data_IF_650975850317
#
_entry.id   IF_650975850317
#
_cell.length_a   1.000
_cell.length_b   1.000
_cell.length_c   1.000
_cell.angle_alpha   90.00
_cell.angle_beta   90.00
_cell.angle_gamma   90.00
#
_symmetry.space_group_name_H-M   'P 1'
#
loop_
_entity.id
_entity.type
_entity.pdbx_description
1 polymer ?
#
# COMPACT_ATOMS: atom_id res chain seq x y z
N UNK A 1 8.13 -34.35 1.31
CA UNK A 1 7.47 -33.52 1.42
C UNK A 1 6.97 -32.18 1.12
N UNK A 2 6.13 -31.49 0.25
CA UNK A 2 6.02 -30.21 -0.26
C UNK A 2 5.26 -29.24 0.46
N UNK A 3 5.31 -28.28 1.30
CA UNK A 3 4.87 -26.92 1.82
C UNK A 3 5.24 -25.82 1.32
N UNK A 4 3.98 -24.80 0.79
CA UNK A 4 4.27 -23.75 0.05
C UNK A 4 3.59 -22.52 1.48
N UNK A 5 4.66 -21.57 1.93
CA UNK A 5 4.02 -21.00 2.79
C UNK A 5 3.95 -19.60 2.16
N UNK A 6 2.60 -18.75 2.04
CA UNK A 6 2.43 -17.46 1.45
C UNK A 6 1.40 -16.84 2.34
N UNK A 7 1.72 -15.53 2.82
CA UNK A 7 0.86 -14.94 3.10
C UNK A 7 -0.77 -14.67 2.66
N UNK A 8 -1.05 -14.42 1.46
CA UNK A 8 -2.24 -14.64 0.33
C UNK A 8 -2.03 -15.47 -1.09
N UNK A 9 -3.01 -16.78 -0.34
CA UNK A 9 -2.30 -17.76 -1.36
C UNK A 9 -3.18 -17.43 -3.13
N UNK A 10 -3.98 -16.29 -3.34
CA UNK A 10 -4.36 -15.59 -3.84
C UNK A 10 -4.27 -14.26 -3.66
N UNK A 11 -3.58 -13.69 -4.37
CA UNK A 11 -2.93 -12.60 -4.64
C UNK A 11 -3.50 -11.74 -5.84
N UNK A 12 -3.40 -12.12 -6.94
CA UNK A 12 -3.79 -11.57 -7.93
C UNK A 12 -5.18 -12.61 -8.96
N UNK A 13 -5.06 -13.87 -9.11
CA UNK A 13 -5.34 -14.70 -10.30
C UNK A 13 -5.94 -16.10 -9.85
N UNK A 14 -6.67 -16.29 -10.26
CA UNK A 14 -6.93 -18.04 -9.43
C UNK A 14 -5.92 -19.08 -10.18
N UNK A 15 -5.00 -18.61 -11.20
CA UNK A 15 -4.26 -19.56 -11.94
C UNK A 15 -2.58 -19.51 -10.93
N UNK A 16 -2.46 -18.63 -9.69
CA UNK A 16 -1.59 -18.88 -8.32
C UNK A 16 -1.34 -19.67 -7.84
N UNK A 17 -3.36 -20.00 -7.58
CA UNK A 17 -3.88 -20.98 -6.55
C UNK A 17 -3.48 -22.42 -7.06
N UNK A 18 -4.06 -22.23 -8.56
CA UNK A 18 -3.18 -23.34 -9.60
C UNK A 18 -1.88 -23.82 -9.40
N UNK A 19 -1.33 -23.13 -9.24
CA UNK A 19 0.52 -23.09 -9.70
C UNK A 19 0.92 -23.74 -8.13
N UNK A 20 0.44 -23.06 -7.01
CA UNK A 20 1.01 -23.89 -5.60
C UNK A 20 0.04 -25.02 -5.94
N UNK A 21 -0.88 -25.33 -5.64
CA UNK A 21 -1.64 -26.55 -5.74
C UNK A 21 -0.62 -27.63 -6.95
N UNK A 22 -0.63 -27.34 -8.15
CA UNK A 22 -0.54 -27.86 -9.03
C UNK A 22 1.40 -28.28 -8.77
N UNK A 23 1.70 -27.56 -7.51
CA UNK A 23 3.31 -27.40 -7.40
C UNK A 23 3.28 -28.67 -5.82
N UNK A 24 2.17 -28.85 -5.03
CA UNK A 24 1.82 -29.26 -3.80
C UNK A 24 1.62 -30.91 -4.21
N UNK A 25 0.49 -30.69 -4.98
CA UNK A 25 -0.28 -31.94 -5.67
C UNK A 25 -0.45 -32.38 -6.78
N UNK A 26 0.27 -32.52 -8.31
CA UNK A 26 0.66 -32.70 -9.02
C UNK A 26 -0.60 -33.00 -10.06
N UNK A 27 -0.92 -32.90 -11.11
CA UNK A 27 -2.28 -33.45 -11.36
C UNK A 27 -3.76 -33.22 -10.88
N UNK A 28 -3.56 -32.96 -9.32
CA UNK A 28 -4.68 -33.13 -8.83
C UNK A 28 -6.41 -32.07 -9.41
N UNK A 29 -5.46 -30.47 -10.19
CA UNK A 29 -6.60 -29.93 -10.35
C UNK A 29 -6.19 -30.25 -12.09
N UNK A 30 -6.01 -31.21 -12.67
CA UNK A 30 -6.13 -30.94 -13.68
C UNK A 30 -4.97 -30.43 -14.69
N UNK A 31 -5.22 -29.78 -15.57
CA UNK A 31 -4.05 -28.88 -17.21
C UNK A 31 -4.29 -27.48 -16.80
N UNK A 32 -3.57 -26.89 -16.62
CA UNK A 32 -4.23 -25.05 -15.83
C UNK A 32 -4.73 -24.48 -17.38
N UNK A 33 -5.09 -25.21 -18.76
CA UNK A 33 -6.80 -24.60 -19.53
C UNK A 33 -7.95 -25.23 -19.11
N UNK A 34 -8.21 -26.74 -18.85
CA UNK A 34 -9.17 -27.52 -17.99
C UNK A 34 -9.47 -26.27 -17.15
N UNK A 35 -8.24 -26.04 -15.72
CA UNK A 35 -8.44 -25.47 -14.95
C UNK A 35 -9.07 -24.22 -15.19
N UNK A 36 -8.39 -22.87 -16.14
CA UNK A 36 -9.06 -21.93 -16.38
C UNK A 36 -10.33 -22.16 -16.67
N UNK A 37 -11.08 -22.61 -17.76
CA UNK A 37 -12.17 -23.33 -18.69
C UNK A 37 -13.45 -23.44 -16.84
N UNK A 38 -12.74 -23.97 -15.67
CA UNK A 38 -13.95 -24.86 -15.27
C UNK A 38 -14.04 -24.40 -14.06
N UNK A 39 -13.68 -23.58 -13.60
CA UNK A 39 -12.87 -22.45 -12.31
C UNK A 39 -12.68 -21.19 -12.56
N UNK A 40 -11.32 -20.77 -13.41
CA UNK A 40 -11.23 -19.31 -13.06
C UNK A 40 -11.78 -18.23 -14.21
N UNK A 41 -12.44 -18.64 -14.93
CA UNK A 41 -13.44 -18.09 -16.06
C UNK A 41 -14.38 -18.01 -15.68
N UNK A 42 -15.39 -18.67 -15.00
CA UNK A 42 -16.59 -18.71 -14.10
C UNK A 42 -16.29 -17.70 -13.04
N UNK A 43 -15.28 -17.93 -12.51
CA UNK A 43 -15.40 -17.35 -11.08
C UNK A 43 -14.86 -15.44 -11.15
N UNK A 44 -13.86 -15.35 -12.44
CA UNK A 44 -12.86 -14.24 -12.54
C UNK A 44 -14.63 -13.31 -13.30
N UNK A 45 -14.85 -13.90 -14.22
CA UNK A 45 -15.62 -13.32 -15.18
C UNK A 45 -16.94 -13.32 -15.08
N UNK A 46 -17.48 -14.53 -14.46
CA UNK A 46 -19.05 -14.59 -14.51
C UNK A 46 -19.60 -15.06 -13.35
N UNK A 47 -18.66 -14.43 -12.03
CA UNK A 47 -18.93 -14.41 -10.53
C UNK A 47 -20.22 -15.82 -10.15
N UNK A 48 -19.59 -17.14 -11.03
CA UNK A 48 -20.23 -18.17 -10.69
C UNK A 48 -19.80 -18.72 -9.47
N UNK A 49 -20.87 -18.90 -8.23
CA UNK A 49 -20.83 -19.23 -6.92
C UNK A 49 -20.64 -20.52 -7.24
N UNK A 50 -21.07 -21.45 -7.79
CA UNK A 50 -21.55 -22.96 -7.72
C UNK A 50 -19.59 -23.17 -7.61
N UNK A 51 -19.14 -22.65 -9.19
CA UNK A 51 -17.81 -22.71 -9.18
C UNK A 51 -17.14 -22.74 -8.07
N UNK A 52 -17.28 -21.21 -7.45
CA UNK A 52 -16.46 -20.59 -6.53
C UNK A 52 -16.42 -21.93 -5.33
N UNK A 53 -17.54 -22.71 -5.02
CA UNK A 53 -17.83 -23.49 -3.87
C UNK A 53 -17.30 -24.80 -4.08
N UNK A 54 -17.13 -25.06 -5.63
CA UNK A 54 -17.12 -26.47 -5.27
C UNK A 54 -15.06 -26.52 -5.55
N UNK A 55 -14.53 -24.98 -5.99
CA UNK A 55 -13.48 -24.88 -6.00
C UNK A 55 -12.94 -24.63 -4.80
N UNK A 56 -13.45 -24.75 -3.47
CA UNK A 56 -13.00 -24.19 -2.16
C UNK A 56 -13.32 -25.74 -1.97
N UNK A 57 -14.26 -26.33 -2.23
CA UNK A 57 -13.90 -27.88 -1.56
C UNK A 57 -12.85 -28.33 -1.51
N UNK A 58 -12.26 -28.71 -2.86
CA UNK A 58 -11.48 -29.41 -3.21
C UNK A 58 -9.98 -28.74 -2.90
N UNK A 59 -9.84 -27.54 -2.53
CA UNK A 59 -8.53 -27.19 -2.28
C UNK A 59 -8.10 -26.82 -0.46
N UNK A 60 -9.57 -26.53 -0.10
CA UNK A 60 -9.13 -26.63 1.64
C UNK A 60 -9.02 -27.64 2.04
N UNK A 61 -8.95 -29.06 1.95
CA UNK A 61 -7.95 -29.99 2.86
C UNK A 61 -6.68 -29.83 2.80
N UNK A 62 -6.24 -28.72 1.62
CA UNK A 62 -4.55 -28.98 1.53
C UNK A 62 -4.43 -27.14 2.35
N UNK A 63 -4.73 -26.36 2.67
CA UNK A 63 -5.01 -25.30 2.84
C UNK A 63 -5.28 -25.05 4.76
N UNK A 64 -4.09 -25.02 5.23
CA UNK A 64 -4.32 -24.47 6.57
C UNK A 64 -4.28 -22.85 6.73
N UNK A 65 -5.00 -21.83 7.10
CA UNK A 65 -4.98 -20.61 7.12
C UNK A 65 -5.93 -20.27 8.50
N UNK A 66 -4.81 -19.55 9.32
CA UNK A 66 -5.39 -18.87 10.41
C UNK A 66 -5.43 -17.56 10.20
N UNK A 67 -5.72 -16.78 10.51
CA UNK A 67 -6.22 -15.09 10.76
C UNK A 67 -5.54 -14.85 11.70
N UNK A 68 -5.23 -13.60 12.24
CA UNK A 68 -4.88 -13.23 13.66
C UNK A 68 -6.07 -12.47 14.69
N UNK A 69 -7.23 -12.76 14.16
CA UNK A 69 -8.27 -12.28 14.59
C UNK A 69 -9.22 -13.65 14.87
N UNK A 70 -8.22 -14.77 14.88
CA UNK A 70 -8.47 -16.16 15.36
C UNK A 70 -8.58 -16.09 17.21
N UNK A 71 -9.46 -16.48 17.82
CA UNK A 71 -9.35 -16.62 19.23
C UNK A 71 -8.44 -18.04 19.65
N UNK A 72 -8.12 -18.71 18.72
CA UNK A 72 -7.40 -19.74 19.18
C UNK A 72 -5.67 -19.29 19.13
N UNK A 73 -5.67 -18.20 18.12
CA UNK A 73 -4.27 -17.59 18.19
C UNK A 73 -4.06 -16.34 18.77
N UNK A 74 -5.24 -15.80 19.71
CA UNK A 74 -4.87 -14.06 20.12
C UNK A 74 -4.25 -14.09 21.77
N UNK A 75 -4.22 -15.12 22.35
CA UNK A 75 -4.11 -15.03 23.89
C UNK A 75 -2.80 -14.23 24.22
N UNK A 76 -2.10 -13.64 23.44
CA UNK A 76 -1.23 -12.44 23.60
C UNK A 76 -0.87 -11.34 22.58
N UNK A 77 -1.73 -11.32 22.02
CA UNK A 77 -1.82 -9.99 21.02
C UNK A 77 -2.13 -8.77 22.11
N UNK A 78 -2.13 -7.96 21.70
CA UNK A 78 -2.46 -6.66 22.23
C UNK A 78 -3.53 -5.46 21.13
N UNK A 79 -4.44 -4.74 21.37
CA UNK A 79 -5.41 -4.56 20.51
C UNK A 79 -5.10 -3.38 19.17
N UNK A 80 -5.34 -3.29 18.28
CA UNK A 80 -4.83 -2.62 16.60
C UNK A 80 -6.37 -1.71 16.37
N UNK A 81 -5.75 -0.53 16.30
CA UNK A 81 -6.53 0.52 15.91
C UNK A 81 -6.00 0.55 14.22
N UNK A 82 -7.49 0.92 13.66
CA UNK A 82 -7.05 1.66 12.46
C UNK A 82 -7.49 2.80 12.09
N UNK A 83 -6.48 3.67 11.43
CA UNK A 83 -6.96 5.43 11.68
C UNK A 83 -6.77 5.81 10.25
N UNK A 84 -7.87 6.39 9.96
CA UNK A 84 -7.93 7.12 7.97
C UNK A 84 -7.64 8.72 8.63
N UNK A 85 -6.27 9.30 8.05
CA UNK A 85 -6.00 10.05 8.29
C UNK A 85 -6.10 11.14 7.31
N UNK A 86 -6.99 12.31 7.26
CA UNK A 86 -7.84 13.14 5.90
C UNK A 86 -6.58 14.57 5.99
N UNK A 87 -5.82 14.35 4.96
CA UNK A 87 -5.21 15.72 4.59
C UNK A 87 -5.49 16.80 3.90
N UNK A 88 -5.23 17.86 3.79
CA UNK A 88 -5.66 18.58 2.53
C UNK A 88 -4.62 18.58 1.59
N UNK A 89 -4.69 19.33 0.20
CA UNK A 89 -3.84 19.63 -0.43
C UNK A 89 -3.15 20.77 -0.01
N UNK A 90 -1.95 21.41 -0.05
CA UNK A 90 -1.32 22.71 -0.02
C UNK A 90 -2.46 23.53 -1.57
N UNK A 91 -2.44 24.72 -1.81
CA UNK A 91 -2.31 25.59 -3.04
C UNK A 91 -1.34 24.73 -4.50
N UNK A 92 -0.31 25.02 -3.70
CA UNK A 92 1.03 24.41 -4.36
C UNK A 92 0.51 23.12 -5.11
N UNK A 93 -0.10 22.04 -4.14
CA UNK A 93 -0.18 20.68 -4.42
C UNK A 93 -1.23 20.82 -5.39
N UNK A 94 -2.29 21.54 -5.21
CA UNK A 94 -3.63 21.05 -5.83
C UNK A 94 -3.10 21.66 -7.27
N UNK A 95 -2.73 22.86 -7.50
CA UNK A 95 -2.20 23.85 -8.81
C UNK A 95 -1.64 22.74 -9.54
N UNK A 96 -1.04 21.64 -8.77
CA UNK A 96 0.11 20.86 -9.60
C UNK A 96 -0.30 19.71 -10.24
N UNK A 97 -1.22 19.20 -8.93
CA UNK A 97 -2.47 18.54 -9.41
C UNK A 97 -3.43 18.27 -10.50
N UNK A 98 -4.10 19.35 -10.31
CA UNK A 98 -4.69 19.83 -11.49
C UNK A 98 -4.27 20.03 -13.30
N UNK A 99 -3.10 20.85 -12.66
CA UNK A 99 -2.26 20.50 -14.18
C UNK A 99 -1.61 18.91 -14.93
N UNK A 100 -1.57 18.14 -13.55
CA UNK A 100 -1.24 16.67 -14.30
C UNK A 100 -2.06 16.15 -14.54
N UNK A 101 -3.29 16.67 -14.18
CA UNK A 101 -4.63 15.70 -14.89
C UNK A 101 -5.27 16.05 -16.54
N UNK A 102 -4.62 17.93 -16.11
CA UNK A 102 -5.42 18.35 -17.18
C UNK A 102 -4.69 17.99 -18.76
N UNK A 103 -3.22 17.35 -18.48
CA UNK A 103 -2.48 17.74 -19.60
C UNK A 103 -2.31 16.48 -19.89
N UNK A 104 -2.05 15.17 -19.24
CA UNK A 104 -2.44 13.51 -19.20
C UNK A 104 -3.66 13.56 -20.15
N UNK A 105 -4.69 13.78 -19.50
CA UNK A 105 -5.88 13.78 -20.13
C UNK A 105 -5.97 13.88 -21.50
N UNK A 106 -5.37 15.25 -21.98
CA UNK A 106 -5.21 16.18 -23.41
C UNK A 106 -4.34 14.78 -23.88
N UNK A 107 -3.01 14.22 -23.35
CA UNK A 107 -2.36 13.04 -24.24
C UNK A 107 -2.92 12.01 -24.46
N UNK A 108 -4.14 11.57 -23.75
CA UNK A 108 -4.69 10.04 -23.54
C UNK A 108 -5.99 9.98 -24.69
N UNK A 109 -6.73 11.66 -24.59
CA UNK A 109 -8.08 11.49 -25.89
C UNK A 109 -7.17 11.54 -26.98
N UNK A 110 -5.68 11.59 -27.15
CA UNK A 110 -5.06 11.77 -28.57
C UNK A 110 -4.71 10.50 -28.84
N UNK A 111 -4.62 9.51 -27.92
CA UNK A 111 -4.57 8.16 -28.23
C UNK A 111 -5.65 7.26 -29.22
N UNK A 112 -5.69 7.10 -30.04
CA UNK A 112 -7.21 6.65 -30.65
C UNK A 112 -6.11 5.04 -31.27
N UNK A 113 -7.51 4.30 -31.05
CA UNK A 113 -6.70 2.57 -31.82
C UNK A 113 -6.34 1.44 -31.07
N UNK A 114 -7.18 0.14 -31.22
CA UNK A 114 -6.22 -1.03 -30.61
C UNK A 114 -4.81 -1.01 -30.29
N UNK A 115 -4.13 -0.78 -31.56
CA UNK A 115 -2.72 -0.96 -31.19
C UNK A 115 -2.25 0.27 -30.80
N UNK A 116 -2.90 1.37 -30.28
CA UNK A 116 -1.81 2.40 -29.26
C UNK A 116 -2.35 1.60 -27.57
N UNK A 117 -3.13 0.76 -27.38
CA UNK A 117 -3.66 0.46 -25.71
C UNK A 117 -2.49 0.25 -25.09
N UNK A 118 -1.22 -0.39 -25.14
CA UNK A 118 -0.13 0.01 -24.00
C UNK A 118 0.05 0.94 -24.37
N UNK A 119 0.47 2.20 -24.70
CA UNK A 119 0.86 3.33 -25.18
C UNK A 119 -0.04 4.21 -24.21
N UNK A 120 -1.74 4.23 -24.19
CA UNK A 120 -2.61 4.54 -23.07
C UNK A 120 -2.60 4.02 -21.75
N UNK A 121 -2.18 2.60 -21.48
CA UNK A 121 -1.37 2.17 -20.23
C UNK A 121 -0.60 2.78 -19.85
N UNK A 122 0.74 2.65 -20.60
CA UNK A 122 1.41 3.65 -19.99
C UNK A 122 1.38 4.72 -19.51
N UNK A 123 0.65 5.95 -20.12
CA UNK A 123 0.28 7.10 -20.03
C UNK A 123 -0.59 7.65 -18.34
N UNK A 124 -1.87 6.27 -18.36
CA UNK A 124 -2.14 6.27 -17.18
C UNK A 124 -1.47 6.02 -15.84
N UNK A 125 -0.83 5.13 -16.29
CA UNK A 125 0.65 4.45 -15.03
C UNK A 125 1.28 5.61 -14.76
N UNK A 126 1.95 6.25 -15.51
CA UNK A 126 2.93 7.75 -15.59
C UNK A 126 1.78 8.85 -14.48
N UNK A 127 0.99 8.88 -15.13
CA UNK A 127 0.24 10.05 -14.95
C UNK A 127 -0.11 9.38 -13.13
N UNK A 128 -0.91 8.39 -12.60
CA UNK A 128 -1.25 7.88 -11.40
C UNK A 128 0.19 8.19 -10.79
N UNK A 129 1.49 7.77 -11.34
CA UNK A 129 2.33 7.80 -10.21
C UNK A 129 3.07 9.30 -9.94
N UNK A 130 2.69 10.40 -11.16
CA UNK A 130 2.63 11.89 -11.09
C UNK A 130 1.75 12.23 -9.87
N UNK A 131 0.52 12.18 -9.78
CA UNK A 131 -0.27 12.70 -8.90
C UNK A 131 0.26 11.94 -7.47
N UNK A 132 0.24 10.48 -7.65
CA UNK A 132 0.89 10.10 -6.09
C UNK A 132 1.97 10.28 -5.33
N UNK A 133 2.65 11.25 -6.77
CA UNK A 133 4.17 12.16 -5.77
C UNK A 133 3.45 13.30 -5.57
N UNK A 134 3.09 13.92 -6.18
CA UNK A 134 2.46 15.32 -6.10
C UNK A 134 1.43 15.00 -4.26
N UNK A 135 0.89 14.38 -4.03
CA UNK A 135 -0.16 14.21 -3.06
C UNK A 135 0.99 14.03 -1.97
N UNK A 136 2.11 13.35 -2.15
CA UNK A 136 3.19 12.75 -0.69
C UNK A 136 3.99 14.00 -0.40
N UNK A 137 4.42 14.79 -1.90
CA UNK A 137 5.19 16.29 -1.59
C UNK A 137 5.68 16.45 -3.04
N UNK A 138 5.66 17.49 -3.25
CA UNK A 138 5.52 18.83 -4.53
C UNK A 138 7.28 18.59 -5.16
N UNK A 139 8.22 18.59 -4.69
CA UNK A 139 9.67 18.07 -4.36
C UNK A 139 9.48 16.61 -5.76
N UNK A 140 8.87 15.87 -4.69
CA UNK A 140 8.86 14.49 -5.73
C UNK A 140 8.78 14.60 -7.50
N UNK A 141 7.66 15.30 -7.77
CA UNK A 141 7.84 15.84 -8.84
C UNK A 141 8.39 16.57 -9.87
N UNK A 142 8.59 17.80 -8.76
CA UNK A 142 9.46 18.79 -9.50
C UNK A 142 10.60 18.65 -9.70
N UNK A 143 11.73 17.67 -8.38
CA UNK A 143 13.19 17.50 -8.88
C UNK A 143 13.65 18.31 -8.74
N UNK A 144 13.41 19.34 -7.69
CA UNK A 144 14.10 21.09 -8.04
C UNK A 144 14.49 21.21 -6.28
N UNK A 145 14.81 20.03 -5.22
CA UNK A 145 15.48 19.96 -4.14
C UNK A 145 15.50 21.65 -3.29
N UNK A 146 14.27 22.08 -3.48
CA UNK A 146 13.78 23.17 -2.75
C UNK A 146 13.34 22.92 -1.11
N UNK A 147 13.10 24.36 -0.49
CA UNK A 147 13.08 23.56 0.92
C UNK A 147 11.66 22.82 1.36
N UNK A 148 11.42 21.84 1.97
CA UNK A 148 10.28 21.14 2.17
C UNK A 148 9.51 21.26 3.40
N UNK A 149 9.23 22.37 4.04
CA UNK A 149 8.63 23.19 4.95
C UNK A 149 7.34 23.11 4.25
N UNK A 150 6.11 22.93 4.98
CA UNK A 150 4.72 23.18 5.02
C UNK A 150 4.12 23.29 3.23
N UNK A 151 4.79 22.79 2.77
CA UNK A 151 4.36 22.61 1.15
C UNK A 151 3.62 21.37 0.98
N UNK A 152 3.84 20.34 1.99
CA UNK A 152 2.88 18.98 1.87
C UNK A 152 1.88 18.89 2.82
N UNK A 153 0.48 18.86 2.64
CA UNK A 153 -0.50 18.30 3.70
C UNK A 153 -0.36 17.76 4.32
N UNK A 154 0.46 16.49 4.01
CA UNK A 154 0.54 14.99 4.80
C UNK A 154 1.89 15.06 5.28
N UNK A 155 3.01 15.67 5.12
CA UNK A 155 4.48 16.21 5.60
C UNK A 155 3.39 16.70 6.71
N UNK A 156 3.12 18.04 6.37
CA UNK A 156 2.66 18.99 8.29
C UNK A 156 1.98 17.88 9.06
N UNK A 157 1.04 17.40 8.51
CA UNK A 157 0.23 16.33 9.56
C UNK A 157 0.87 15.33 10.03
N UNK A 158 1.76 14.98 9.29
CA UNK A 158 3.07 13.61 9.53
C UNK A 158 3.88 14.65 11.27
N UNK A 159 4.36 15.42 10.47
CA UNK A 159 5.27 16.24 11.60
C UNK A 159 4.18 16.82 13.16
N UNK A 160 3.08 17.07 13.03
CA UNK A 160 2.18 17.41 14.17
C UNK A 160 1.78 16.14 15.30
N UNK A 161 1.56 15.06 14.43
CA UNK A 161 1.24 13.66 14.64
C UNK A 161 2.49 13.05 15.76
N UNK A 162 3.71 13.34 14.82
CA UNK A 162 4.54 12.54 15.45
C UNK A 162 5.43 13.21 17.11
N UNK A 163 5.13 14.90 16.85
CA UNK A 163 5.70 15.88 17.83
C UNK A 163 4.50 15.20 19.37
N UNK A 164 3.45 14.77 19.28
CA UNK A 164 2.65 14.14 20.37
C UNK A 164 3.23 12.87 20.71
N UNK A 165 3.37 11.96 19.36
CA UNK A 165 4.05 10.33 20.13
C UNK A 165 5.19 10.79 20.45
N UNK A 166 6.06 11.27 20.21
CA UNK A 166 7.54 11.37 20.68
C UNK A 166 7.55 12.30 21.90
N UNK A 167 6.66 13.33 22.78
CA UNK A 167 6.68 13.30 23.90
C UNK A 167 6.41 12.71 24.84
N UNK A 168 5.04 11.31 24.92
CA UNK A 168 4.94 10.00 25.12
C UNK A 168 6.39 9.47 25.19
N UNK A 169 7.10 9.35 24.54
CA UNK A 169 7.83 8.17 24.43
C UNK A 169 7.83 6.81 23.58
N UNK A 170 6.83 7.40 22.78
CA UNK A 170 6.71 6.42 21.71
C UNK A 170 7.11 6.20 20.11
N UNK A 171 6.91 5.06 19.31
CA UNK A 171 7.82 4.62 18.28
C UNK A 171 7.18 4.61 17.41
N UNK A 172 7.31 4.80 16.38
CA UNK A 172 6.59 4.99 15.21
C UNK A 172 7.67 4.39 13.60
N UNK A 173 7.04 3.83 13.02
CA UNK A 173 7.30 3.14 11.78
C UNK A 173 6.51 3.69 10.64
N UNK A 174 7.02 4.47 9.90
CA UNK A 174 6.77 5.61 8.45
C UNK A 174 6.83 4.53 7.00
N UNK A 175 5.84 4.13 6.65
CA UNK A 175 5.96 3.35 5.15
C UNK A 175 5.34 4.27 3.96
N UNK A 176 6.41 4.06 3.18
CA UNK A 176 6.49 5.14 1.98
C UNK A 176 6.20 4.09 0.51
N UNK A 177 5.98 4.12 -0.49
CA UNK A 177 6.33 3.52 -1.47
C UNK A 177 7.86 3.65 -2.72
N UNK A 178 7.89 5.67 -1.95
CA UNK A 178 8.68 6.09 -2.75
C UNK A 178 9.96 6.34 -2.04
N UNK A 179 11.41 5.63 -2.50
CA UNK A 179 12.63 5.79 -1.97
C UNK A 179 13.23 7.54 -1.75
N UNK A 180 12.55 8.27 -2.68
CA UNK A 180 13.12 9.92 -2.59
C UNK A 180 12.02 10.60 -1.67
N UNK A 181 10.98 9.80 -1.50
CA UNK A 181 10.13 10.19 -0.01
C UNK A 181 10.92 10.07 1.06
N UNK A 182 10.86 8.68 1.18
CA UNK A 182 11.66 8.60 2.40
C UNK A 182 13.00 9.25 2.95
N UNK A 183 14.21 9.45 1.48
CA UNK A 183 14.84 10.46 1.84
C UNK A 183 14.26 11.32 2.54
N UNK A 184 13.31 12.08 1.78
CA UNK A 184 12.87 13.34 1.97
C UNK A 184 12.36 13.67 4.11
N UNK A 185 11.76 12.36 3.93
CA UNK A 185 11.36 11.91 5.62
C UNK A 185 12.49 12.30 6.33
N UNK A 186 13.52 11.42 5.74
CA UNK A 186 14.17 11.09 6.76
C UNK A 186 15.13 12.38 7.21
N UNK A 187 15.56 13.06 6.36
CA UNK A 187 16.31 14.67 6.45
C UNK A 187 15.12 15.58 7.32
N UNK A 188 14.09 15.51 6.62
CA UNK A 188 13.12 16.92 6.86
C UNK A 188 12.68 16.55 9.06
N UNK A 189 12.57 15.21 9.44
CA UNK A 189 12.33 14.44 10.90
C UNK A 189 13.43 14.96 11.27
N UNK A 190 14.75 14.43 11.26
CA UNK A 190 15.66 14.81 12.08
C UNK A 190 16.09 16.22 11.81
N UNK A 191 15.71 17.29 11.06
CA UNK A 191 15.91 18.48 11.27
C UNK A 191 14.72 19.52 12.03
N UNK A 192 13.63 18.74 11.88
CA UNK A 192 12.58 19.31 12.44
C UNK A 192 12.56 18.68 14.38
N UNK A 193 12.83 16.96 15.19
CA UNK A 193 12.94 16.47 16.22
C UNK A 193 14.55 16.81 16.33
N UNK A 194 15.58 17.08 15.26
CA UNK A 194 16.49 17.13 15.97
C UNK A 194 17.08 15.83 17.14
N UNK A 195 16.76 15.12 16.25
CA UNK A 195 17.48 13.23 16.43
C UNK A 195 17.15 12.43 15.14
N UNK A 196 17.90 11.64 15.05
CA UNK A 196 18.30 10.82 14.23
C UNK A 196 16.77 9.88 13.57
N UNK A 197 16.40 10.11 12.47
CA UNK A 197 15.79 9.16 11.67
C UNK A 197 16.32 8.28 10.88
N UNK A 198 16.01 6.51 11.48
CA UNK A 198 16.57 5.38 10.76
C UNK A 198 15.36 5.40 9.17
N UNK A 199 16.46 4.83 8.00
CA UNK A 199 15.91 4.64 6.75
C UNK A 199 16.53 3.48 6.46
N UNK A 200 15.36 2.37 5.89
CA UNK A 200 15.37 1.08 5.23
C UNK A 200 14.87 1.40 3.97
N UNK A 201 15.82 1.23 3.01
CA UNK A 201 15.17 1.17 1.64
C UNK A 201 15.99 -0.01 0.55
N UNK A 202 15.57 0.04 -0.31
CA UNK A 202 16.05 -1.11 -1.61
C UNK A 202 17.44 -1.45 -1.97
N UNK A 203 18.02 -0.13 -1.70
CA UNK A 203 19.65 0.18 -1.73
C UNK A 203 20.66 -0.53 -0.57
N UNK A 204 19.51 -0.40 0.82
CA UNK A 204 20.81 -0.67 2.05
C UNK A 204 20.99 -2.20 2.34
N UNK A 205 22.21 -2.30 2.44
CA UNK A 205 23.19 -3.71 2.33
C UNK A 205 22.53 -4.41 3.34
N UNK A 206 22.45 -5.84 2.90
CA UNK A 206 22.28 -7.00 4.27
C UNK A 206 22.18 -6.28 5.64
N UNK A 207 24.14 -6.08 5.66
CA UNK A 207 24.73 -5.79 7.16
C UNK A 207 23.97 -4.44 7.78
N UNK A 208 23.79 -3.56 6.63
CA UNK A 208 23.41 -2.23 6.92
C UNK A 208 22.16 -2.69 7.56
N UNK A 209 20.78 -3.20 7.07
CA UNK A 209 19.52 -3.48 7.43
C UNK A 209 19.74 -4.03 8.65
N UNK A 210 20.67 -5.32 9.09
CA UNK A 210 20.34 -6.09 10.23
C UNK A 210 20.95 -5.41 11.30
N UNK A 211 21.91 -4.56 11.05
CA UNK A 211 22.33 -3.48 12.16
C UNK A 211 21.16 -1.93 12.58
N UNK A 212 20.33 -1.79 11.70
CA UNK A 212 19.09 -0.83 11.86
C UNK A 212 18.51 -1.82 12.51
N UNK A 213 18.07 -2.71 12.28
CA UNK A 213 17.13 -3.85 12.75
C UNK A 213 17.16 -4.15 14.20
N UNK A 214 18.48 -4.68 14.50
CA UNK A 214 19.05 -4.90 15.87
C UNK A 214 18.69 -3.61 16.50
N UNK A 215 19.59 -2.63 16.38
CA UNK A 215 19.46 -1.06 16.72
C UNK A 215 17.90 -0.60 17.44
N UNK A 216 17.19 -0.45 16.57
CA UNK A 216 15.74 -0.45 16.32
C UNK A 216 14.82 -1.53 17.77
N UNK A 217 15.03 -2.43 17.41
CA UNK A 217 15.23 -3.50 18.25
C UNK A 217 15.31 -3.55 19.73
N UNK A 218 16.75 -3.64 20.39
CA UNK A 218 17.34 -4.10 21.25
C UNK A 218 17.94 -2.77 21.74
N UNK A 219 18.35 -1.94 21.50
CA UNK A 219 18.59 -0.60 21.97
C UNK A 219 17.98 0.77 22.44
N UNK A 220 17.87 0.83 23.84
CA UNK A 220 16.58 1.84 24.65
C UNK A 220 16.67 2.64 23.97
N UNK A 221 18.10 3.07 23.41
CA UNK A 221 18.53 5.06 23.32
C UNK A 221 18.05 4.89 21.70
N UNK A 222 17.73 3.51 20.87
CA UNK A 222 17.28 3.89 19.63
C UNK A 222 16.55 4.44 19.10
N UNK A 223 16.92 5.49 18.02
CA UNK A 223 15.67 6.11 17.39
C UNK A 223 14.60 5.77 17.34
N UNK A 224 13.45 6.74 17.84
CA UNK A 224 11.91 6.60 18.12
C UNK A 224 10.87 6.73 16.46
N UNK A 225 12.19 7.30 15.66
CA UNK A 225 11.41 6.98 14.14
C UNK A 225 12.34 6.08 13.53
N UNK A 226 11.54 5.31 12.28
CA UNK A 226 12.40 4.30 11.27
C UNK A 226 11.42 4.77 10.04
N UNK A 227 11.63 5.29 9.21
CA UNK A 227 11.53 4.70 7.85
C UNK A 227 11.71 3.91 6.82
N UNK A 228 10.73 3.30 6.30
CA UNK A 228 11.28 1.80 5.40
C UNK A 228 9.93 2.43 4.00
N UNK A 229 10.70 2.51 2.46
CA UNK A 229 10.49 2.82 1.51
C UNK A 229 10.72 0.92 0.76
N UNK A 230 9.87 0.35 0.75
CA UNK A 230 9.52 -1.16 0.45
C UNK A 230 8.46 -1.18 -0.23
N UNK A 231 8.77 -1.69 -1.52
CA UNK A 231 7.32 -2.75 -2.33
C UNK A 231 7.79 -4.10 -1.79
N UNK A 232 7.68 -4.18 -0.67
CA UNK A 232 8.58 -5.87 -0.31
C UNK A 232 8.12 -6.94 -0.37
N UNK A 233 7.94 -7.92 -1.20
CA UNK A 233 7.56 -8.98 -0.82
C UNK A 233 8.29 -9.57 0.01
N UNK A 234 7.70 -10.41 1.15
CA UNK A 234 7.99 -11.96 1.94
C UNK A 234 8.94 -11.62 2.94
N UNK A 235 9.90 -10.73 3.08
CA UNK A 235 10.97 -10.58 3.95
C UNK A 235 10.23 -10.15 5.70
N UNK A 236 10.50 -11.62 6.49
CA UNK A 236 9.34 -11.46 7.39
C UNK A 236 10.09 -10.32 8.83
N UNK A 237 10.04 -8.63 8.39
CA UNK A 237 10.66 -8.07 9.89
C UNK A 237 9.94 -8.09 11.13
N UNK A 238 10.71 -8.13 11.71
CA UNK A 238 10.42 -8.00 13.13
C UNK A 238 11.01 -6.46 14.18
N UNK A 239 9.67 -5.33 14.10
CA UNK A 239 9.59 -4.36 14.24
C UNK A 239 8.73 -3.89 15.39
N UNK A 240 8.28 -4.82 16.67
CA UNK A 240 7.47 -4.24 17.78
C UNK A 240 7.41 -3.51 18.43
N UNK A 241 8.98 -3.01 18.42
CA UNK A 241 9.02 -2.08 19.64
C UNK A 241 8.75 -0.60 19.25
N UNK A 242 8.29 -0.07 17.65
CA UNK A 242 6.60 0.26 17.21
C UNK A 242 5.48 0.39 17.56
N UNK A 243 4.92 0.90 18.00
CA UNK A 243 3.28 0.86 18.10
C UNK A 243 2.47 2.03 17.94
N UNK A 244 3.33 2.66 17.07
CA UNK A 244 2.61 3.64 15.66
C UNK A 244 3.23 3.21 14.23
N UNK A 245 2.07 3.44 13.47
CA UNK A 245 2.31 2.46 12.24
C UNK A 245 2.09 3.82 10.74
N UNK A 246 2.61 4.60 9.97
CA UNK A 246 2.09 5.18 9.14
C UNK A 246 2.19 4.76 8.21
N UNK A 247 0.84 4.47 7.14
CA UNK A 247 0.91 4.62 5.65
C UNK A 247 0.98 5.74 5.18
N UNK A 248 2.28 6.64 4.69
CA UNK A 248 2.49 7.84 4.37
C UNK A 248 2.02 8.22 2.61
N UNK A 249 2.01 7.19 1.97
CA UNK A 249 0.94 6.79 0.90
C UNK A 249 0.27 5.72 0.80
N UNK A 250 -1.16 5.58 0.17
CA UNK A 250 -1.54 3.92 -0.27
C UNK A 250 -1.08 3.71 -1.23
N UNK A 251 -1.53 1.92 -0.87
CA UNK A 251 -1.50 1.09 -1.23
C UNK A 251 -2.32 0.74 -1.47
N UNK A 252 -3.18 0.72 -2.99
CA UNK A 252 -4.16 0.26 -3.89
C UNK A 252 -4.19 -1.32 -3.67
N UNK A 253 -3.31 -2.06 -3.46
CA UNK A 253 -3.50 -3.19 -2.76
C UNK A 253 -3.78 -3.64 -1.15
N UNK A 254 -4.78 -4.02 -0.13
CA UNK A 254 -4.46 -3.71 1.29
C UNK A 254 -3.48 -4.61 1.83
N UNK A 255 -3.36 -5.85 0.83
CA UNK A 255 -2.99 -6.96 1.28
C UNK A 255 -0.97 -6.31 1.35
N UNK A 256 -0.91 -5.44 0.77
CA UNK A 256 0.55 -4.75 1.14
C UNK A 256 0.83 -4.05 2.11
N UNK A 257 -0.10 -3.11 2.64
CA UNK A 257 -0.44 -2.64 3.70
C UNK A 257 -0.49 -3.31 5.36
N UNK A 258 -1.72 -4.67 4.98
CA UNK A 258 -1.77 -5.31 5.77
C UNK A 258 -0.54 -6.07 6.55
N UNK A 259 0.52 -6.32 5.39
CA UNK A 259 1.78 -7.05 5.23
C UNK A 259 3.02 -6.13 6.23
N UNK A 260 2.84 -4.91 5.68
CA UNK A 260 3.61 -3.75 6.31
C UNK A 260 3.42 -3.47 7.81
N UNK A 261 1.63 -3.41 8.18
CA UNK A 261 1.22 -2.95 9.52
C UNK A 261 1.83 -4.57 10.27
N UNK A 262 1.62 -5.93 9.55
CA UNK A 262 1.80 -6.97 10.21
C UNK A 262 3.34 -7.31 10.70
N UNK A 263 4.52 -5.50 10.67
CA UNK A 263 5.68 -6.25 10.83
C UNK A 263 5.52 -5.33 12.61
N UNK A 264 4.93 -4.86 12.64
CA UNK A 264 4.91 -4.34 14.17
C UNK A 264 3.66 -4.93 14.81
N UNK A 265 2.95 -5.35 14.21
CA UNK A 265 1.55 -6.02 14.81
C UNK A 265 1.90 -7.45 14.71
N UNK A 266 2.93 -8.14 15.37
CA UNK A 266 3.76 -9.24 15.81
C UNK A 266 3.62 -10.09 17.01
N UNK A 267 3.66 -11.20 17.61
CA UNK A 267 3.97 -12.22 18.50
C UNK A 267 4.53 -11.49 19.31
N UNK A 268 4.91 -10.76 20.66
CA UNK A 268 6.19 -10.30 21.27
C UNK A 268 5.57 -8.98 21.12
N UNK A 269 5.03 -8.00 20.62
CA UNK A 269 3.86 -7.01 20.79
C UNK A 269 3.26 -6.78 21.97
N UNK A 270 3.88 -6.01 23.03
CA UNK A 270 3.52 -5.74 24.37
C UNK A 270 2.32 -4.70 24.41
N UNK A 271 2.31 -3.65 23.57
CA UNK A 271 1.33 -2.57 23.44
C UNK A 271 0.64 -2.43 22.21
N UNK A 272 -0.32 -1.52 22.23
CA UNK A 272 -1.94 -1.28 21.21
C UNK A 272 -1.23 -0.76 19.83
N UNK A 273 -1.19 -1.05 19.23
CA UNK A 273 -0.65 -0.59 17.78
C UNK A 273 -1.81 -0.03 17.12
N UNK A 274 -1.27 1.22 17.12
CA UNK A 274 -2.05 2.53 16.23
C UNK A 274 -1.44 2.59 14.81
N UNK A 275 -2.04 2.48 14.21
CA UNK A 275 -2.12 2.25 12.25
C UNK A 275 -2.76 3.54 11.63
N UNK A 276 -1.88 4.55 11.10
CA UNK A 276 -2.39 5.91 10.67
C UNK A 276 -2.33 5.27 9.03
N UNK A 277 -3.05 5.72 8.70
CA UNK A 277 -3.69 5.57 6.92
C UNK A 277 -3.91 7.32 6.42
N UNK A 278 -2.56 7.46 5.66
CA UNK A 278 -2.76 9.13 5.01
C UNK A 278 -3.62 9.06 3.86
N UNK A 279 -4.40 9.70 3.35
CA UNK A 279 -5.32 10.31 2.30
C UNK A 279 -5.73 11.90 2.42
N UNK A 280 -5.01 12.11 0.88
CA UNK A 280 -4.97 13.77 0.69
C UNK A 280 -7.16 13.63 0.22
N UNK A 281 -7.68 14.31 0.73
CA UNK A 281 -9.19 14.90 0.58
C UNK A 281 -9.15 15.51 -1.11
N UNK A 282 -10.31 14.77 -1.52
CA UNK A 282 -10.93 15.47 -2.63
C UNK A 282 -10.30 14.88 -3.96
N UNK A 283 -9.04 14.15 -4.04
CA UNK A 283 -8.07 13.49 -5.11
C UNK A 283 -8.59 11.96 -4.72
N UNK A 284 -7.37 11.43 -5.88
CA UNK A 284 -7.90 10.05 -6.32
C UNK A 284 -7.58 9.50 -4.76
N UNK A 285 -6.75 9.34 -3.89
CA UNK A 285 -6.38 8.35 -2.73
C UNK A 285 -7.47 8.60 -2.28
N UNK A 286 -8.75 9.72 -2.02
CA UNK A 286 -10.05 9.18 -1.16
C UNK A 286 -10.73 8.43 -1.89
N UNK A 287 -11.08 8.58 -3.37
CA UNK A 287 -11.43 8.07 -4.25
C UNK A 287 -11.29 6.74 -4.73
N UNK A 288 -10.09 6.01 -4.43
CA UNK A 288 -9.41 4.43 -4.37
C UNK A 288 -9.86 4.71 -3.34
N UNK A 289 -9.97 4.68 -1.56
CA UNK A 289 -10.43 4.50 -0.39
C UNK A 289 -11.58 4.25 -0.40
N UNK A 290 -12.41 5.07 -1.14
CA UNK A 290 -13.51 4.85 -1.16
C UNK A 290 -14.50 3.34 -2.15
N UNK A 291 -13.79 3.42 -3.07
CA UNK A 291 -14.02 2.33 -3.91
C UNK A 291 -13.63 0.79 -3.64
N UNK A 292 -12.26 0.68 -2.78
CA UNK A 292 -12.28 -0.28 -2.24
C UNK A 292 -13.03 -0.83 -0.70
N UNK A 293 -13.33 0.53 -0.23
CA UNK A 293 -14.24 0.03 0.75
C UNK A 293 -15.59 -0.59 0.75
N UNK A 294 -16.45 0.77 -0.89
CA UNK A 294 -17.85 0.04 -1.14
C UNK A 294 -17.72 -1.18 -1.63
N UNK A 295 -16.55 -1.83 -2.16
CA UNK A 295 -16.27 -3.11 -2.69
C UNK A 295 -16.03 -4.26 -1.97
N UNK A 296 -16.09 -4.09 -0.51
CA UNK A 296 -15.72 -4.96 0.33
C UNK A 296 -15.96 -6.27 -0.23
N UNK A 297 -17.43 -7.06 -0.66
CA UNK A 297 -17.16 -8.15 -1.17
C UNK A 297 -16.91 -8.27 -2.43
N UNK A 298 -16.63 -7.32 -3.10
CA UNK A 298 -16.16 -7.74 -4.79
C UNK A 298 -14.51 -7.03 -4.81
N UNK A 299 -14.28 -6.44 -4.24
CA UNK A 299 -12.35 -6.02 -3.53
C UNK A 299 -11.76 -7.05 -4.11
N UNK A 300 -11.82 -8.39 -3.42
CA UNK A 300 -10.73 -9.41 -3.19
C UNK A 300 -10.35 -10.38 -4.75
N UNK A 301 -11.30 -10.02 -5.95
CA UNK A 301 -11.21 -9.68 -7.14
C UNK A 301 -11.06 -9.17 -7.96
N UNK A 302 -10.64 -7.97 -7.43
CA UNK A 302 -10.27 -6.54 -8.67
C UNK A 302 -9.14 -5.93 -8.38
N UNK A 303 -8.79 -6.11 -6.94
CA UNK A 303 -7.68 -5.52 -6.01
C UNK A 303 -6.38 -6.83 -5.82
N UNK A 304 -6.62 -7.74 -6.22
CA UNK A 304 -5.83 -8.26 -6.74
C UNK A 304 -5.29 -8.61 -8.16
N UNK A 305 -5.64 -7.08 -8.98
CA UNK A 305 -4.47 -6.69 -9.72
C UNK A 305 -3.18 -5.65 -9.86
N UNK A 306 -3.14 -5.20 -8.63
CA UNK A 306 -2.32 -3.63 -7.69
C UNK A 306 -3.16 -2.80 -8.76
N UNK A 307 -2.01 -2.07 -9.81
CA UNK A 307 -3.12 -1.01 -10.23
C UNK A 307 -3.51 -1.40 -11.37
N UNK A 308 -3.22 -2.29 -12.24
CA UNK A 308 -3.89 -2.85 -13.30
C UNK A 308 -5.62 -2.28 -13.98
N UNK A 309 -6.76 -2.38 -13.01
CA UNK A 309 -7.77 -2.08 -13.26
C UNK A 309 -7.85 -0.56 -13.51
N UNK A 310 -7.21 -0.06 -13.16
CA UNK A 310 -7.45 1.75 -13.00
C UNK A 310 -6.62 1.70 -14.70
N UNK A 311 -6.37 1.25 -14.96
CA UNK A 311 -5.80 0.91 -17.01
C UNK A 311 -6.84 0.96 -18.16
N UNK A 312 -7.87 -0.11 -17.02
CA UNK A 312 -8.93 -0.82 -18.01
C UNK A 312 -10.18 0.03 -18.04
N UNK A 313 -10.00 1.20 -17.17
CA UNK A 313 -11.45 1.97 -17.10
C UNK A 313 -11.00 3.10 -17.83
N UNK A 314 -12.63 3.39 -18.99
CA UNK A 314 -13.09 4.03 -20.08
C UNK A 314 -12.35 5.99 -19.31
N UNK A 315 -12.01 6.65 -20.78
CA UNK A 315 -11.45 7.81 -20.25
C UNK A 315 -12.50 8.70 -19.42
N UNK A 316 -13.71 8.88 -19.53
CA UNK A 316 -14.89 9.53 -18.76
C UNK A 316 -14.74 8.53 -17.37
N UNK A 317 -14.49 7.68 -17.00
CA UNK A 317 -14.48 6.93 -15.39
C UNK A 317 -13.04 7.15 -15.32
N UNK A 318 -12.09 7.54 -15.69
CA UNK A 318 -10.96 7.77 -15.34
C UNK A 318 -10.58 9.14 -15.23
N UNK A 319 -11.20 10.02 -15.40
CA UNK A 319 -11.33 11.30 -15.77
C UNK A 319 -11.86 11.84 -14.13
N UNK A 320 -13.08 11.25 -13.70
CA UNK A 320 -14.13 11.67 -13.00
C UNK A 320 -13.82 11.07 -11.75
N UNK A 321 -12.69 9.56 -11.52
CA UNK A 321 -12.01 8.91 -10.72
C UNK A 321 -10.82 9.91 -9.96
N UNK A 322 -9.80 10.77 -10.70
CA UNK A 322 -8.51 11.38 -11.31
C UNK A 322 -9.00 13.12 -10.58
N UNK A 323 -10.00 13.75 -11.30
CA UNK A 323 -10.86 15.03 -10.72
C UNK A 323 -10.77 15.40 -9.49
N UNK A 324 -10.05 16.86 -9.11
CA UNK A 324 -10.04 17.22 -7.92
C UNK A 324 -11.09 18.12 -7.43
N UNK A 325 -11.36 17.60 -6.37
CA UNK A 325 -13.08 18.11 -5.63
C UNK A 325 -12.24 19.67 -5.19
N UNK A 326 -13.66 20.17 -4.99
CA UNK A 326 -13.02 21.64 -4.71
C UNK A 326 -13.28 21.73 -3.25
N UNK A 327 -13.37 21.09 -2.44
CA UNK A 327 -13.39 20.40 -1.10
C UNK A 327 -11.93 20.59 -0.36
N UNK A 328 -11.02 20.29 -1.38
CA UNK A 328 -9.64 19.75 -0.69
C UNK A 328 -8.90 20.62 -0.71
N UNK A 329 -8.99 21.81 -0.77
CA UNK A 329 -8.35 23.27 -0.79
C UNK A 329 -7.97 23.63 0.78
N UNK A 330 -7.26 23.49 1.33
CA UNK A 330 -6.87 24.08 2.76
C UNK A 330 -7.23 26.13 2.42
N UNK A 331 -8.32 26.55 3.04
CA UNK A 331 -8.86 27.69 3.00
C UNK A 331 -8.27 28.63 4.24
N UNK A 332 -7.32 29.51 3.65
CA UNK A 332 -6.74 30.83 4.47
C UNK A 332 -7.12 30.68 6.01
#
# INVERSE_FOLDING_TARGET
FRVALTGTPIENRLSELWSIMSFLNPGYLGSLESFRRTFALPIERYQDPDASENLRRLVLPFILRRVKTDPQVIQDLPEKFEYKVYCNLTREQATLYEAIVRDAMTEIEQVEGVEQEIKRRGLILSMLTRLKQVCNHPTLFLGDGSETSRRSGKLNRLSEMLEEILEVGDRALIFTQFAQMGFLLQRHLQDVFNQEVLFFHGGTSQEQRDRMLMRFQEDPHAPAIFVLSLKAGGIGLNLMRANHVFHYDRWWNPAVENQATDRAYRIGQTRDVQVHKFICLGTLEERIDMLIESKRTLAESIVGQGEGWLTELSTDELHDLISLRSEAIETE
#
